data_IF_282452367896
#
_entry.id   IF_282452367896
#
_cell.length_a   1.000
_cell.length_b   1.000
_cell.length_c   1.000
_cell.angle_alpha   90.00
_cell.angle_beta   90.00
_cell.angle_gamma   90.00
#
_symmetry.space_group_name_H-M   'P 1'
#
loop_
_entity.id
_entity.type
_entity.pdbx_description
1 polymer ?
#
# COMPACT_ATOMS: atom_id res chain seq x y z
N UNK A 1 1.57 -42.68 -6.65
CA UNK A 1 1.54 -42.75 -4.94
C UNK A 1 3.04 -42.85 -3.87
N UNK A 2 3.23 -42.39 -2.95
CA UNK A 2 2.75 -41.11 -1.96
C UNK A 2 3.37 -40.00 -2.00
N UNK A 3 3.04 -38.84 -1.62
CA UNK A 3 1.66 -38.21 -1.04
C UNK A 3 1.00 -37.96 0.41
N UNK A 4 2.30 -38.04 1.08
CA UNK A 4 2.44 -37.93 2.59
C UNK A 4 3.44 -37.38 2.72
N UNK A 5 4.25 -36.30 3.62
CA UNK A 5 3.77 -35.81 4.55
C UNK A 5 4.38 -34.14 4.23
N UNK A 6 3.92 -33.41 3.38
CA UNK A 6 4.35 -31.89 3.23
C UNK A 6 2.99 -31.40 4.32
N UNK A 7 3.45 -30.97 5.51
CA UNK A 7 2.35 -30.34 6.38
C UNK A 7 2.35 -29.21 5.94
N UNK A 8 1.18 -29.07 5.48
CA UNK A 8 0.76 -27.82 5.34
C UNK A 8 0.46 -26.90 6.19
N UNK A 9 1.64 -25.95 6.40
CA UNK A 9 1.75 -24.98 7.66
C UNK A 9 1.16 -23.63 6.95
N UNK A 10 -0.39 -23.80 7.59
CA UNK A 10 -1.15 -22.73 7.07
C UNK A 10 -0.44 -21.24 7.59
N UNK A 11 -0.28 -20.20 6.37
CA UNK A 11 -0.58 -19.30 5.96
C UNK A 11 -0.19 -18.26 7.36
N UNK A 12 -0.12 -18.18 8.55
CA UNK A 12 0.58 -17.00 9.06
C UNK A 12 2.36 -17.01 8.99
N UNK A 13 2.89 -16.62 8.38
CA UNK A 13 4.63 -16.27 7.95
C UNK A 13 5.02 -16.16 8.99
N UNK A 14 4.57 -16.57 10.36
CA UNK A 14 4.99 -16.50 11.52
C UNK A 14 5.56 -18.35 11.52
N UNK A 15 7.16 -18.54 10.80
CA UNK A 15 7.51 -19.47 11.05
C UNK A 15 8.93 -19.21 11.21
N UNK A 16 9.64 -19.99 12.66
CA UNK A 16 10.82 -20.01 13.22
C UNK A 16 11.58 -20.07 11.81
N UNK A 17 12.88 -18.24 12.07
CA UNK A 17 13.79 -18.16 11.17
C UNK A 17 14.85 -19.17 11.31
N UNK A 18 15.10 -19.34 10.04
CA UNK A 18 16.95 -20.22 10.17
C UNK A 18 17.67 -19.39 9.89
N UNK A 19 18.78 -19.45 10.44
CA UNK A 19 20.08 -18.43 10.32
C UNK A 19 21.38 -19.49 9.91
N UNK A 20 22.31 -19.38 9.60
CA UNK A 20 23.26 -20.11 9.17
C UNK A 20 24.14 -20.13 10.71
N UNK A 21 24.64 -21.59 11.10
CA UNK A 21 25.76 -21.30 11.82
C UNK A 21 26.79 -21.41 11.77
N UNK A 22 27.82 -20.57 12.15
CA UNK A 22 29.69 -20.33 11.91
C UNK A 22 30.01 -21.22 12.84
N UNK A 23 31.06 -21.91 12.27
CA UNK A 23 32.10 -23.00 12.97
C UNK A 23 33.23 -23.31 11.96
N UNK A 24 34.42 -23.08 12.66
CA UNK A 24 35.54 -23.37 11.68
C UNK A 24 35.55 -24.13 10.44
N UNK A 25 36.40 -23.86 9.86
CA UNK A 25 36.41 -25.08 8.43
C UNK A 25 35.04 -25.18 8.26
N UNK A 26 34.32 -24.67 8.27
CA UNK A 26 32.69 -24.77 7.65
C UNK A 26 32.78 -23.99 6.38
N UNK A 27 32.58 -24.90 5.21
CA UNK A 27 32.72 -24.51 4.07
C UNK A 27 31.13 -23.65 3.56
N UNK A 28 31.38 -22.39 2.53
CA UNK A 28 30.28 -21.49 2.53
C UNK A 28 30.05 -21.72 1.06
N UNK A 29 28.79 -21.58 0.71
CA UNK A 29 28.31 -21.56 -0.94
C UNK A 29 27.41 -20.69 -0.92
N UNK A 30 26.77 -20.81 -1.94
CA UNK A 30 25.83 -19.20 -2.20
C UNK A 30 24.45 -19.69 -1.72
N UNK A 31 24.03 -21.05 -1.39
CA UNK A 31 23.13 -21.33 -0.34
C UNK A 31 22.86 -20.62 1.26
N UNK A 32 24.17 -20.88 1.67
CA UNK A 32 24.11 -20.13 2.85
C UNK A 32 24.75 -19.08 3.14
N UNK A 33 24.84 -17.82 1.82
CA UNK A 33 24.04 -16.60 1.89
C UNK A 33 22.83 -16.48 1.78
N UNK A 34 22.21 -17.10 0.50
CA UNK A 34 20.59 -16.88 0.59
C UNK A 34 20.33 -17.12 2.02
N UNK A 35 20.35 -18.10 2.72
CA UNK A 35 20.19 -18.08 3.98
C UNK A 35 20.47 -17.12 4.93
N UNK A 36 21.38 -16.44 4.97
CA UNK A 36 21.51 -14.93 5.80
C UNK A 36 20.44 -13.86 5.10
N UNK A 37 20.51 -13.88 3.58
CA UNK A 37 19.06 -12.74 3.07
C UNK A 37 18.31 -12.92 2.98
N UNK A 38 17.83 -14.59 3.51
CA UNK A 38 16.36 -14.89 4.03
C UNK A 38 16.08 -14.74 5.57
N UNK A 39 17.03 -15.09 6.39
CA UNK A 39 16.80 -14.52 7.38
C UNK A 39 16.58 -12.77 8.17
N UNK A 40 17.05 -12.28 7.60
CA UNK A 40 17.32 -10.90 7.22
C UNK A 40 15.66 -10.18 7.34
N UNK A 41 15.61 -10.88 5.80
CA UNK A 41 14.59 -10.32 4.87
C UNK A 41 12.65 -10.86 5.26
N UNK A 42 12.83 -11.82 6.31
CA UNK A 42 12.02 -12.43 6.68
C UNK A 42 11.86 -12.11 8.34
N UNK A 43 12.70 -11.89 9.30
CA UNK A 43 12.37 -11.40 10.23
C UNK A 43 12.30 -9.54 10.24
N UNK A 44 12.92 -9.01 8.94
CA UNK A 44 12.31 -7.39 8.80
C UNK A 44 10.75 -7.13 8.19
N UNK A 45 10.25 -8.07 7.76
CA UNK A 45 8.81 -8.08 7.14
C UNK A 45 8.08 -8.55 8.10
N UNK A 46 8.45 -9.65 8.94
CA UNK A 46 7.12 -10.23 10.28
C UNK A 46 7.85 -9.29 11.47
N UNK A 47 8.81 -8.54 11.24
CA UNK A 47 8.51 -7.26 11.98
C UNK A 47 7.59 -5.88 11.99
N UNK A 48 7.80 -6.08 10.84
CA UNK A 48 6.84 -4.96 9.97
C UNK A 48 5.51 -4.82 10.17
N UNK A 49 5.23 -5.69 9.67
CA UNK A 49 3.51 -6.79 9.68
C UNK A 49 3.31 -6.91 11.18
N UNK A 50 3.73 -6.75 12.07
CA UNK A 50 3.07 -7.75 13.48
C UNK A 50 3.14 -6.53 13.99
N UNK A 51 4.39 -5.33 14.32
CA UNK A 51 4.31 -4.71 15.36
C UNK A 51 4.07 -3.03 14.66
N UNK A 52 4.39 -2.67 13.95
CA UNK A 52 4.06 -1.33 12.95
C UNK A 52 2.86 -1.25 11.65
N UNK A 53 2.33 -2.51 11.31
CA UNK A 53 1.82 -2.78 10.32
C UNK A 53 1.72 -1.89 8.88
N UNK A 54 0.77 -1.80 7.99
CA UNK A 54 0.59 -1.61 6.71
C UNK A 54 0.51 0.07 6.60
N UNK A 55 0.97 0.81 6.24
CA UNK A 55 0.98 2.27 5.23
C UNK A 55 1.83 3.09 5.40
N UNK A 56 1.69 4.19 5.21
CA UNK A 56 2.72 5.03 4.78
C UNK A 56 3.27 5.61 6.27
N UNK A 57 4.61 5.55 6.51
CA UNK A 57 5.44 6.14 7.99
C UNK A 57 5.85 7.50 7.72
N UNK A 58 6.24 8.04 6.42
CA UNK A 58 6.59 9.36 6.71
C UNK A 58 6.31 10.00 5.04
N UNK A 59 6.29 11.34 4.59
CA UNK A 59 6.52 11.48 3.02
C UNK A 59 5.47 11.22 2.02
N UNK A 60 5.65 11.35 1.05
CA UNK A 60 4.99 10.03 0.00
C UNK A 60 3.30 10.61 -0.27
N UNK A 61 3.71 12.37 0.08
CA UNK A 61 2.82 13.52 -0.03
C UNK A 61 2.46 13.62 -1.68
N UNK A 62 0.77 13.29 -2.48
CA UNK A 62 0.86 13.34 -3.60
C UNK A 62 0.20 14.60 -3.80
N UNK A 63 0.80 15.81 -4.55
CA UNK A 63 0.66 17.20 -4.80
C UNK A 63 -0.05 17.17 -6.42
N UNK A 64 -0.83 17.50 -6.69
CA UNK A 64 -0.79 18.19 -8.72
C UNK A 64 -0.12 19.34 -8.79
N UNK A 65 0.01 19.27 -10.24
CA UNK A 65 1.25 20.07 -10.47
C UNK A 65 0.92 20.28 -12.17
N UNK A 66 0.47 21.54 -12.16
CA UNK A 66 -0.25 22.46 -13.50
C UNK A 66 0.76 22.32 -14.54
N UNK A 67 1.73 22.32 -14.44
CA UNK A 67 3.15 22.56 -15.73
C UNK A 67 4.26 21.41 -15.46
N UNK A 68 4.33 20.81 -16.27
CA UNK A 68 5.48 19.95 -16.61
C UNK A 68 6.16 20.20 -18.16
N UNK A 69 6.95 20.82 -17.89
CA UNK A 69 8.37 21.17 -18.72
C UNK A 69 9.07 19.20 -19.12
N UNK A 70 8.80 18.57 -20.51
CA UNK A 70 8.86 17.80 -21.03
C UNK A 70 8.38 16.35 -21.41
N UNK A 71 7.08 16.77 -21.07
CA UNK A 71 6.02 15.80 -20.48
C UNK A 71 5.33 15.13 -21.72
N UNK A 72 5.71 14.10 -22.39
CA UNK A 72 5.37 13.47 -23.86
C UNK A 72 4.25 14.66 -24.25
N UNK A 73 3.22 14.13 -23.63
CA UNK A 73 1.82 14.60 -23.79
C UNK A 73 1.25 15.84 -22.87
N UNK A 74 1.36 16.93 -23.57
CA UNK A 74 1.07 18.31 -22.69
C UNK A 74 -0.60 18.00 -22.05
N UNK A 75 -1.10 17.61 -22.34
CA UNK A 75 -2.77 17.27 -22.19
C UNK A 75 -3.05 15.97 -21.02
N UNK A 76 -2.15 15.61 -20.55
CA UNK A 76 -2.06 14.55 -19.37
C UNK A 76 -1.73 15.38 -18.56
N UNK A 77 -2.84 14.64 -17.76
CA UNK A 77 -3.18 15.38 -15.82
C UNK A 77 -1.47 14.62 -15.31
N UNK A 78 -0.75 15.02 -14.91
CA UNK A 78 0.28 15.08 -14.06
C UNK A 78 0.62 15.72 -12.32
N UNK A 79 1.19 14.50 -11.46
CA UNK A 79 1.69 14.46 -10.18
C UNK A 79 2.67 14.48 -9.97
N UNK A 80 3.13 15.25 -8.81
CA UNK A 80 4.24 15.06 -8.03
C UNK A 80 4.31 14.00 -7.04
N UNK A 81 4.72 13.13 -6.36
CA UNK A 81 4.88 12.50 -5.07
C UNK A 81 6.32 12.64 -4.71
N UNK A 82 6.28 13.00 -3.19
CA UNK A 82 7.28 13.09 -2.65
C UNK A 82 8.05 11.79 -1.87
N UNK A 83 9.74 12.48 -1.76
CA UNK A 83 10.18 10.70 -1.40
C UNK A 83 9.86 10.37 0.43
N UNK A 84 9.91 9.54 0.21
CA UNK A 84 9.27 8.91 1.82
C UNK A 84 9.31 7.46 1.41
N UNK A 85 8.46 7.20 2.62
CA UNK A 85 8.66 5.62 3.33
C UNK A 85 7.23 4.99 3.54
N UNK A 86 6.94 3.52 3.15
CA UNK A 86 6.24 2.90 3.34
C UNK A 86 6.25 1.67 4.00
N UNK A 87 5.19 1.11 4.15
CA UNK A 87 5.07 -0.58 4.37
C UNK A 87 4.15 -1.26 3.73
N UNK A 88 4.37 -2.34 3.13
CA UNK A 88 3.07 -2.95 2.35
C UNK A 88 2.52 -4.33 3.79
N UNK A 89 1.42 -4.53 2.57
CA UNK A 89 0.99 -5.98 3.15
C UNK A 89 1.59 -6.94 3.82
N UNK A 90 2.85 -7.27 3.56
CA UNK A 90 3.51 -8.34 3.80
C UNK A 90 4.66 -7.74 5.19
N UNK A 91 5.00 -6.44 4.66
CA UNK A 91 6.06 -5.69 6.30
C UNK A 91 7.04 -5.26 5.44
N UNK A 92 7.16 -5.65 4.11
CA UNK A 92 8.14 -5.01 2.87
C UNK A 92 8.34 -3.50 2.68
N UNK A 93 9.51 -2.50 3.66
CA UNK A 93 9.55 -1.54 3.11
C UNK A 93 9.59 -1.28 1.58
N UNK A 94 8.99 0.08 1.31
CA UNK A 94 9.16 0.49 -0.04
C UNK A 94 9.65 1.80 -0.09
N UNK A 95 10.47 1.94 -0.57
CA UNK A 95 11.70 3.07 -0.35
C UNK A 95 11.50 4.33 -0.94
N UNK A 96 10.54 5.26 -1.35
CA UNK A 96 11.25 6.63 -2.20
C UNK A 96 11.76 7.52 -2.52
N UNK A 97 13.22 7.19 -2.54
CA UNK A 97 14.78 7.95 -2.27
C UNK A 97 14.26 9.72 -2.61
N UNK A 98 13.91 9.85 -3.33
CA UNK A 98 13.44 10.99 -4.32
C UNK A 98 12.60 11.38 -4.75
N UNK A 99 11.88 13.11 -4.84
CA UNK A 99 10.92 13.31 -5.44
C UNK A 99 10.30 12.71 -6.65
N UNK A 100 9.55 12.46 -6.58
CA UNK A 100 8.84 11.84 -7.95
C UNK A 100 8.30 13.25 -8.38
N UNK A 101 8.66 13.80 -9.58
CA UNK A 101 8.13 14.62 -10.93
C UNK A 101 7.83 14.60 -11.69
N UNK A 102 6.34 15.11 -12.38
CA UNK A 102 5.94 15.05 -13.61
C UNK A 102 5.11 13.62 -13.62
N UNK A 103 4.22 12.64 -12.76
CA UNK A 103 4.09 11.58 -12.99
C UNK A 103 2.96 11.43 -13.82
N UNK A 104 2.94 10.85 -14.83
CA UNK A 104 1.90 11.10 -15.85
C UNK A 104 0.28 10.14 -15.47
N UNK A 105 -1.11 10.54 -14.96
CA UNK A 105 -1.86 9.49 -14.82
C UNK A 105 -2.52 9.02 -15.90
N UNK A 106 -2.23 7.68 -16.46
CA UNK A 106 -2.81 7.11 -17.25
C UNK A 106 -4.27 7.85 -17.73
N UNK A 107 -4.34 8.31 -19.20
CA UNK A 107 -6.19 8.84 -19.33
C UNK A 107 -6.92 7.56 -19.72
N UNK A 108 -6.19 6.35 -19.58
CA UNK A 108 -7.85 5.24 -19.49
C UNK A 108 -8.27 5.07 -18.25
N UNK A 109 -7.44 5.21 -17.34
CA UNK A 109 -8.09 5.31 -15.82
C UNK A 109 -8.89 6.54 -15.78
N UNK A 110 -8.25 7.37 -16.15
CA UNK A 110 -9.51 8.74 -15.84
C UNK A 110 -10.91 8.41 -16.58
N UNK A 111 -10.29 8.01 -17.96
CA UNK A 111 -12.22 7.59 -18.78
C UNK A 111 -12.44 6.48 -18.02
N UNK A 112 -11.99 5.85 -17.39
CA UNK A 112 -12.55 4.34 -16.48
C UNK A 112 -13.13 4.74 -15.67
N UNK A 113 -12.90 5.84 -14.56
CA UNK A 113 -13.31 7.04 -13.27
C UNK A 113 -14.47 7.52 -13.80
N UNK A 114 -14.36 8.43 -14.92
CA UNK A 114 -15.65 8.87 -15.48
C UNK A 114 -16.73 8.19 -15.90
N UNK A 115 -17.01 7.08 -16.49
CA UNK A 115 -17.73 5.74 -16.92
C UNK A 115 -18.38 5.51 -15.96
N UNK A 116 -17.45 5.22 -14.64
CA UNK A 116 -18.16 4.73 -13.04
C UNK A 116 -18.84 5.65 -12.65
N UNK A 117 -18.33 6.70 -12.69
CA UNK A 117 -19.37 7.68 -11.99
C UNK A 117 -20.89 8.04 -12.94
N UNK A 118 -20.59 8.07 -14.29
CA UNK A 118 -21.66 8.07 -14.69
C UNK A 118 -22.88 6.75 -14.77
N UNK A 119 -22.31 5.71 -14.81
CA UNK A 119 -23.42 4.37 -14.27
C UNK A 119 -23.61 3.84 -12.70
N UNK A 120 -23.32 4.91 -12.14
CA UNK A 120 -23.42 5.16 -10.69
C UNK A 120 -24.97 6.09 -10.72
N UNK A 121 -24.53 6.93 -11.66
CA UNK A 121 -25.96 7.98 -11.81
C UNK A 121 -25.79 8.94 -10.77
N UNK A 122 -25.47 10.54 -11.48
CA UNK A 122 -25.63 11.81 -10.42
C UNK A 122 -26.67 11.90 -9.70
N UNK A 123 -27.22 10.85 -8.58
CA UNK A 123 -28.26 11.29 -7.60
C UNK A 123 -27.19 10.15 -5.99
N UNK A 124 -26.98 10.80 -5.28
CA UNK A 124 -26.25 10.30 -4.16
C UNK A 124 -26.83 8.57 -3.97
N UNK A 125 -26.20 8.03 -3.66
CA UNK A 125 -26.44 6.68 -2.77
C UNK A 125 -25.33 6.75 -1.60
N UNK A 126 -26.01 7.67 -0.89
CA UNK A 126 -25.69 7.00 0.70
C UNK A 126 -25.88 5.80 0.78
N UNK A 127 -24.98 4.94 0.82
CA UNK A 127 -25.19 3.59 1.60
C UNK A 127 -26.22 3.69 2.62
N UNK A 128 -27.22 3.05 2.58
CA UNK A 128 -28.14 3.05 3.85
C UNK A 128 -27.60 1.72 4.55
N UNK A 129 -26.14 2.24 5.83
CA UNK A 129 -25.89 1.43 6.50
C UNK A 129 -26.54 2.70 7.58
N UNK A 130 -27.50 2.24 8.26
CA UNK A 130 -27.99 3.12 9.94
C UNK A 130 -26.76 2.97 10.48
N UNK A 131 -25.97 4.36 10.74
CA UNK A 131 -24.73 4.71 11.69
C UNK A 131 -24.84 5.75 11.07
N UNK A 132 -25.50 6.78 13.09
CA UNK A 132 -25.82 7.40 13.61
C UNK A 132 -24.27 8.54 14.14
N UNK A 133 -23.67 9.31 13.18
CA UNK A 133 -22.66 9.81 12.84
C UNK A 133 -22.80 11.65 12.74
N UNK A 134 -22.26 12.58 13.27
CA UNK A 134 -22.53 13.76 13.08
C UNK A 134 -22.29 14.22 11.24
N UNK A 135 -23.24 15.06 11.22
CA UNK A 135 -22.49 15.36 9.61
C UNK A 135 -21.63 16.59 9.32
N UNK A 136 -20.73 16.13 8.98
CA UNK A 136 -19.31 17.14 8.00
C UNK A 136 -20.04 17.33 6.80
N UNK A 137 -20.62 18.59 6.38
CA UNK A 137 -20.30 19.19 5.40
C UNK A 137 -19.75 19.18 4.64
N UNK A 138 -20.45 18.28 3.35
CA UNK A 138 -20.30 18.20 1.82
C UNK A 138 -19.95 19.74 1.59
N UNK A 139 -19.29 20.72 1.21
CA UNK A 139 -19.78 21.38 0.51
C UNK A 139 -19.67 21.27 -0.65
N UNK A 140 -20.44 21.75 -1.65
CA UNK A 140 -20.74 22.23 -2.80
C UNK A 140 -20.74 21.30 -4.03
N UNK A 141 -21.80 20.62 -4.16
CA UNK A 141 -22.72 19.59 -5.48
C UNK A 141 -23.05 21.02 -6.32
N UNK A 142 -22.52 22.05 -6.39
CA UNK A 142 -22.04 22.81 -7.58
C UNK A 142 -22.20 21.81 -9.09
N UNK A 143 -23.45 22.34 -9.85
CA UNK A 143 -23.24 22.07 -11.11
C UNK A 143 -22.06 21.76 -12.32
N UNK A 144 -21.04 20.96 -11.76
CA UNK A 144 -20.01 20.39 -12.28
C UNK A 144 -20.29 19.45 -13.38
N UNK A 145 -19.58 19.77 -14.82
CA UNK A 145 -19.68 18.43 -15.73
C UNK A 145 -19.37 17.16 -15.15
N UNK A 146 -19.00 15.85 -16.07
CA UNK A 146 -18.74 14.60 -15.90
C UNK A 146 -17.30 14.34 -15.04
N UNK A 147 -17.43 14.04 -13.87
CA UNK A 147 -16.28 14.03 -12.73
C UNK A 147 -15.97 12.85 -12.17
N UNK A 148 -14.90 12.60 -11.49
CA UNK A 148 -14.34 10.60 -11.34
C UNK A 148 -13.06 11.14 -10.71
N UNK A 149 -12.96 9.85 -9.68
CA UNK A 149 -11.80 9.92 -8.90
C UNK A 149 -11.15 8.82 -9.57
N UNK A 150 -9.29 8.88 -9.40
CA UNK A 150 -8.12 8.05 -9.43
C UNK A 150 -7.46 7.77 -8.00
N UNK A 151 -7.28 6.62 -8.16
CA UNK A 151 -6.38 6.07 -6.65
C UNK A 151 -5.51 6.58 -7.06
N UNK A 152 -4.32 6.40 -6.57
CA UNK A 152 -2.67 6.50 -6.94
C UNK A 152 -2.45 5.78 -5.91
N UNK A 153 -1.69 4.71 -6.26
CA UNK A 153 -1.27 2.97 -5.67
C UNK A 153 0.24 3.05 -5.56
N UNK A 154 0.96 2.63 -4.86
CA UNK A 154 2.61 2.36 -4.73
C UNK A 154 2.70 1.09 -4.16
N UNK A 155 3.21 0.30 -4.91
CA UNK A 155 3.82 -1.58 -5.05
C UNK A 155 5.49 -1.50 -4.60
N UNK A 156 5.29 -2.59 -3.84
CA UNK A 156 6.98 -3.07 -3.96
C UNK A 156 7.17 -3.61 -4.76
N UNK A 157 8.14 -3.21 -5.68
CA UNK A 157 9.26 -4.37 -6.78
C UNK A 157 10.31 -4.29 -6.45
N UNK A 158 11.24 -5.60 -6.80
CA UNK A 158 12.36 -5.82 -7.24
C UNK A 158 12.74 -5.57 -8.55
N UNK A 159 13.83 -5.31 -8.94
CA UNK A 159 14.70 -5.45 -10.20
C UNK A 159 15.56 -6.39 -10.28
N UNK A 160 15.86 -7.28 -11.08
CA UNK A 160 17.21 -7.94 -11.13
C UNK A 160 18.18 -6.84 -11.98
N UNK A 161 19.18 -6.46 -11.27
CA UNK A 161 20.31 -5.38 -12.13
C UNK A 161 21.73 -6.29 -12.23
N UNK A 162 22.61 -5.59 -12.56
CA UNK A 162 24.17 -5.73 -12.42
C UNK A 162 24.24 -7.26 -13.26
N UNK A 163 23.85 -7.45 -14.67
CA UNK A 163 24.42 -8.42 -15.16
C UNK A 163 25.52 -8.98 -15.30
N UNK A 164 25.71 -10.37 -15.01
CA UNK A 164 27.85 -11.04 -14.95
C UNK A 164 27.26 -11.99 -14.94
N UNK A 165 28.81 -12.41 -15.94
CA UNK A 165 28.68 -13.59 -16.79
C UNK A 165 28.63 -14.99 -15.66
N UNK A 166 27.78 -15.89 -16.78
CA UNK A 166 27.39 -17.08 -15.50
C UNK A 166 29.03 -18.12 -16.21
N UNK A 167 30.15 -18.69 -15.02
CA UNK A 167 31.10 -18.89 -15.44
C UNK A 167 31.31 -20.67 -15.09
N UNK A 168 29.79 -21.05 -15.16
CA UNK A 168 29.94 -22.61 -15.34
C UNK A 168 28.79 -22.72 -16.39
N UNK A 169 29.17 -23.31 -17.55
CA UNK A 169 28.48 -23.36 -18.43
C UNK A 169 28.53 -25.37 -18.70
N UNK A 170 27.06 -25.52 -18.79
CA UNK A 170 27.12 -27.30 -19.01
C UNK A 170 27.44 -26.53 -20.64
N UNK A 171 27.74 -27.43 -21.56
CA UNK A 171 28.11 -28.03 -22.82
C UNK A 171 26.71 -27.85 -23.82
N UNK A 172 25.79 -27.88 -23.09
CA UNK A 172 24.20 -27.80 -23.95
C UNK A 172 23.62 -26.31 -22.84
N UNK A 173 23.99 -25.29 -24.26
CA UNK A 173 23.18 -23.94 -23.93
C UNK A 173 22.77 -23.36 -22.67
N UNK A 174 23.22 -22.62 -21.31
CA UNK A 174 23.44 -22.32 -20.11
C UNK A 174 23.09 -21.11 -20.39
N UNK A 175 22.30 -20.20 -19.41
CA UNK A 175 22.34 -18.92 -19.48
C UNK A 175 23.85 -17.92 -19.33
N UNK A 176 24.21 -17.37 -20.67
CA UNK A 176 25.43 -16.90 -20.54
C UNK A 176 25.67 -15.96 -19.42
N UNK A 177 24.91 -15.38 -19.16
CA UNK A 177 24.07 -13.78 -18.03
C UNK A 177 23.47 -14.01 -16.86
N UNK A 178 23.98 -14.02 -15.60
CA UNK A 178 22.74 -13.56 -14.53
C UNK A 178 22.76 -12.94 -13.79
N UNK A 179 21.79 -11.94 -13.38
CA UNK A 179 21.78 -10.71 -12.18
C UNK A 179 22.73 -10.76 -10.79
N UNK A 180 23.48 -10.09 -10.96
CA UNK A 180 24.99 -10.10 -9.86
C UNK A 180 23.72 -9.66 -8.33
N UNK A 181 22.86 -8.81 -9.12
CA UNK A 181 22.12 -7.91 -7.25
C UNK A 181 20.83 -7.89 -7.62
N UNK A 182 20.50 -7.65 -6.25
CA UNK A 182 18.29 -7.34 -6.88
C UNK A 182 18.36 -6.27 -5.84
N UNK A 183 17.65 -5.19 -6.83
CA UNK A 183 17.08 -3.78 -5.93
C UNK A 183 15.96 -3.91 -5.50
N UNK A 184 15.78 -3.60 -4.85
CA UNK A 184 14.05 -3.47 -3.93
C UNK A 184 14.01 -2.07 -4.38
N UNK A 185 12.95 -2.15 -4.78
CA UNK A 185 12.22 -0.71 -5.71
C UNK A 185 10.59 -0.65 -5.71
N UNK A 186 10.23 0.12 -6.05
CA UNK A 186 8.91 0.78 -6.26
C UNK A 186 8.38 1.01 -7.46
N UNK A 187 6.92 0.41 -7.56
CA UNK A 187 6.12 0.95 -8.61
C UNK A 187 4.53 1.85 -8.06
N UNK A 188 4.57 2.49 -9.03
CA UNK A 188 3.19 3.04 -9.04
C UNK A 188 2.20 3.03 -9.93
N UNK A 189 0.92 2.35 -9.50
CA UNK A 189 -0.13 1.73 -10.68
C UNK A 189 -1.22 2.88 -9.81
N UNK A 190 -2.46 2.83 -11.18
CA UNK A 190 -3.52 3.77 -11.05
C UNK A 190 -4.64 2.62 -11.07
N UNK A 191 -5.46 2.98 -10.03
CA UNK A 191 -7.27 2.33 -10.51
C UNK A 191 -8.72 3.74 -10.41
N UNK A 192 -9.64 2.95 -11.12
CA UNK A 192 -10.46 4.18 -11.33
C UNK A 192 -11.26 3.72 -10.22
N UNK A 193 -11.78 4.74 -9.29
CA UNK A 193 -12.45 5.05 -7.99
C UNK A 193 -12.14 5.54 -7.07
N UNK A 194 -12.55 5.50 -6.22
CA UNK A 194 -11.88 6.13 -4.48
C UNK A 194 -12.22 5.01 -3.26
N UNK A 195 -10.74 5.25 -3.09
CA UNK A 195 -10.12 4.52 -1.32
C UNK A 195 -11.22 4.05 -0.67
N UNK A 196 -11.90 3.64 -0.06
CA UNK A 196 -12.57 3.25 0.77
C UNK A 196 -12.68 4.06 2.33
N UNK A 197 -14.07 4.28 2.73
CA UNK A 197 -13.28 5.23 3.66
C UNK A 197 -13.08 3.71 4.76
N UNK A 198 -12.71 4.39 5.91
CA UNK A 198 -12.27 3.87 7.17
C UNK A 198 -13.54 3.73 8.26
N UNK A 199 -14.03 2.41 8.16
CA UNK A 199 -15.54 2.19 8.88
C UNK A 199 -14.47 2.35 10.41
N UNK A 200 -15.16 3.74 11.14
CA UNK A 200 -14.81 4.02 12.46
C UNK A 200 -15.57 3.08 14.01
N UNK A 201 -16.37 2.60 13.31
CA UNK A 201 -16.94 1.83 13.83
C UNK A 201 -17.03 0.08 14.17
N UNK A 202 -16.04 0.05 12.86
CA UNK A 202 -15.14 -1.14 12.87
C UNK A 202 -13.82 -1.33 14.05
N UNK A 203 -14.57 -1.97 15.33
CA UNK A 203 -13.36 -2.35 16.61
C UNK A 203 -13.47 -3.64 16.80
N UNK A 204 -12.35 -3.89 17.04
CA UNK A 204 -11.97 -5.64 17.69
C UNK A 204 -13.12 -5.69 18.46
N UNK A 205 -14.22 -7.06 18.39
CA UNK A 205 -14.74 -7.17 19.15
C UNK A 205 -13.78 -7.92 20.30
N UNK A 206 -14.54 -7.67 22.03
CA UNK A 206 -14.42 -8.90 22.78
C UNK A 206 -12.80 -9.17 22.96
N UNK A 207 -11.94 -7.89 22.69
CA UNK A 207 -10.39 -7.86 22.93
C UNK A 207 -10.33 -7.58 24.36
N UNK A 208 -11.30 -7.39 25.35
CA UNK A 208 -10.67 -7.72 26.54
C UNK A 208 -12.21 -7.83 27.44
N UNK A 209 -12.09 -9.10 28.08
CA UNK A 209 -12.65 -9.31 28.38
C UNK A 209 -12.49 -10.07 29.99
N UNK A 210 -13.26 -9.65 30.88
CA UNK A 210 -13.46 -10.03 32.28
C UNK A 210 -11.90 -9.23 32.92
N UNK A 211 -11.21 -8.46 32.34
CA UNK A 211 -9.91 -7.78 32.67
C UNK A 211 -8.99 -8.42 32.28
N UNK A 212 -9.16 -9.19 31.12
CA UNK A 212 -8.06 -9.89 29.96
C UNK A 212 -7.79 -9.75 28.90
N UNK A 213 -7.02 -9.48 28.39
CA UNK A 213 -6.92 -9.03 26.96
C UNK A 213 -6.65 -10.70 26.18
N UNK A 214 -7.75 -11.03 25.25
CA UNK A 214 -8.27 -11.53 23.76
C UNK A 214 -7.03 -12.02 22.94
N UNK A 215 -5.24 -12.12 23.39
CA UNK A 215 -4.80 -12.11 22.45
C UNK A 215 -4.91 -13.17 21.31
N UNK A 216 -5.59 -13.98 21.24
CA UNK A 216 -6.32 -14.85 20.17
C UNK A 216 -6.95 -14.15 19.02
N UNK A 217 -8.02 -12.95 19.76
CA UNK A 217 -8.72 -11.72 19.35
C UNK A 217 -7.88 -10.65 18.38
N UNK A 218 -6.58 -10.58 18.60
CA UNK A 218 -5.67 -9.45 18.25
C UNK A 218 -5.05 -10.07 17.00
N UNK A 219 -4.66 -11.31 17.53
CA UNK A 219 -3.72 -11.74 16.44
C UNK A 219 -4.84 -12.18 15.32
N UNK A 220 -5.80 -12.34 15.25
CA UNK A 220 -6.78 -13.03 14.69
C UNK A 220 -7.03 -11.49 13.61
N UNK A 221 -7.11 -10.37 14.43
CA UNK A 221 -7.34 -9.03 13.91
C UNK A 221 -6.09 -8.62 13.00
N UNK A 222 -5.10 -8.76 13.74
CA UNK A 222 -4.00 -8.17 12.86
C UNK A 222 -3.41 -8.99 11.90
N UNK A 223 -3.95 -10.12 12.26
CA UNK A 223 -3.35 -11.12 10.58
C UNK A 223 -4.53 -11.14 9.50
N UNK A 224 -5.46 -11.16 10.03
CA UNK A 224 -7.06 -10.73 8.93
C UNK A 224 -7.24 -9.48 7.98
N UNK A 225 -6.96 -9.44 6.44
CA UNK A 225 -7.12 -8.33 6.00
C UNK A 225 -8.61 -7.89 6.08
N UNK A 226 -8.57 -6.59 5.37
CA UNK A 226 -9.77 -6.03 5.62
C UNK A 226 -11.37 -6.61 5.15
N UNK A 227 -12.76 -6.87 5.93
CA UNK A 227 -13.57 -7.62 5.98
C UNK A 227 -13.99 -8.50 5.21
N UNK A 228 -13.50 -8.64 3.79
CA UNK A 228 -14.01 -9.15 2.66
C UNK A 228 -13.33 -11.17 2.28
N UNK A 229 -12.07 -11.27 3.06
CA UNK A 229 -11.97 -12.69 2.34
C UNK A 229 -11.79 -13.72 4.17
N UNK A 230 -12.72 -14.07 4.11
CA UNK A 230 -12.99 -14.96 5.35
C UNK A 230 -13.04 -16.37 4.59
N UNK A 231 -12.32 -16.54 3.39
CA UNK A 231 -11.51 -18.31 3.36
C UNK A 231 -10.13 -17.96 3.08
N UNK A 232 -9.12 -18.54 3.95
CA UNK A 232 -8.12 -19.59 3.22
C UNK A 232 -6.54 -18.58 3.31
N UNK A 233 -5.85 -19.20 3.95
CA UNK A 233 -4.23 -18.57 4.11
C UNK A 233 -3.93 -17.90 2.72
N UNK A 234 -3.46 -16.79 2.69
CA UNK A 234 -3.07 -15.88 1.88
C UNK A 234 -2.14 -16.57 0.70
N UNK A 235 -2.13 -16.95 -0.05
CA UNK A 235 -1.20 -16.66 -1.27
C UNK A 235 -0.68 -15.38 -1.25
N UNK A 236 1.02 -15.21 -1.99
CA UNK A 236 1.65 -13.81 -1.51
C UNK A 236 1.10 -13.16 -3.40
N UNK A 237 -0.39 -12.14 -3.07
CA UNK A 237 -0.18 -11.47 -3.97
C UNK A 237 1.03 -10.69 -4.74
N UNK A 238 1.00 -11.11 -6.28
CA UNK A 238 1.90 -10.49 -6.76
C UNK A 238 2.73 -9.01 -6.66
N UNK A 239 1.73 -8.50 -6.49
CA UNK A 239 1.25 -7.02 -6.09
C UNK A 239 0.50 -6.64 -4.44
N UNK A 240 0.72 -5.62 -3.95
CA UNK A 240 0.17 -5.33 -2.35
C UNK A 240 0.30 -3.82 -2.78
N UNK A 241 -0.07 -3.49 -3.66
CA UNK A 241 -0.57 -1.74 -3.49
C UNK A 241 -0.63 -1.02 -2.81
N UNK A 242 -0.36 -0.05 -2.06
CA UNK A 242 -0.58 0.91 -0.61
C UNK A 242 -1.41 2.28 -1.66
N UNK A 243 -2.82 2.41 -1.39
CA UNK A 243 -3.28 4.10 -1.32
C UNK A 243 -2.15 5.17 -1.26
N UNK A 244 -1.87 5.93 -1.89
CA UNK A 244 -1.17 6.95 -1.38
C UNK A 244 -2.11 8.42 -1.65
N UNK A 245 -2.97 8.13 -2.52
CA UNK A 245 -4.24 9.35 -2.65
C UNK A 245 -4.95 9.08 -3.75
N UNK A 246 -6.45 9.59 -3.39
CA UNK A 246 -7.36 9.51 -4.60
C UNK A 246 -7.55 11.14 -5.14
N UNK A 247 -7.03 11.23 -6.56
CA UNK A 247 -6.98 12.02 -7.42
C UNK A 247 -8.47 12.80 -7.87
N UNK A 248 -9.43 13.97 -7.61
CA UNK A 248 -10.31 13.83 -8.20
C UNK A 248 -10.43 15.00 -9.52
N UNK A 249 -11.02 14.28 -10.53
CA UNK A 249 -11.37 14.91 -11.71
C UNK A 249 -12.26 15.56 -12.54
N UNK A 250 -12.34 16.78 -13.12
CA UNK A 250 -13.16 17.65 -13.64
C UNK A 250 -12.68 17.28 -15.28
N UNK A 251 -13.69 17.18 -16.14
CA UNK A 251 -13.45 17.21 -17.50
C UNK A 251 -13.88 18.74 -17.61
N UNK A 252 -13.18 19.34 -18.72
CA UNK A 252 -13.18 20.81 -18.55
C UNK A 252 -13.48 20.63 -20.40
N UNK A 253 -15.07 20.80 -20.92
CA UNK A 253 -15.37 20.82 -22.36
C UNK A 253 -15.60 22.42 -22.90
N UNK A 254 -14.94 23.52 -22.00
CA UNK A 254 -15.10 24.83 -22.46
C UNK A 254 -14.33 24.86 -23.89
N UNK A 255 -13.24 24.06 -24.19
CA UNK A 255 -12.50 24.69 -25.26
C UNK A 255 -12.07 23.49 -26.84
N UNK A 256 -11.24 23.98 -27.26
CA UNK A 256 -11.83 23.11 -28.89
C UNK A 256 -11.28 21.86 -28.54
N UNK A 257 -10.68 21.33 -27.33
CA UNK A 257 -10.35 19.85 -27.17
C UNK A 257 -11.11 19.40 -25.76
N UNK A 258 -11.51 18.47 -25.06
CA UNK A 258 -11.84 18.09 -23.79
C UNK A 258 -10.41 18.00 -23.01
N UNK A 259 -10.72 18.10 -21.98
CA UNK A 259 -9.06 18.64 -21.10
C UNK A 259 -9.31 17.97 -19.71
N UNK A 260 -8.69 17.07 -18.99
CA UNK A 260 -8.95 16.72 -17.73
C UNK A 260 -8.42 17.63 -16.88
N UNK A 261 -9.07 17.66 -16.14
CA UNK A 261 -8.50 19.00 -14.97
C UNK A 261 -8.18 18.47 -13.38
N UNK A 262 -7.08 18.29 -12.79
CA UNK A 262 -7.43 18.16 -11.55
C UNK A 262 -7.66 18.99 -10.52
N UNK A 263 -9.34 19.07 -9.79
CA UNK A 263 -9.70 19.68 -9.30
C UNK A 263 -8.97 19.42 -8.02
N UNK A 264 -9.04 18.45 -7.23
CA UNK A 264 -8.31 17.89 -5.66
C UNK A 264 -7.60 16.89 -5.48
N UNK A 265 -6.84 16.97 -4.83
CA UNK A 265 -5.87 15.49 -4.20
C UNK A 265 -6.69 15.19 -2.98
N UNK A 266 -7.18 14.02 -2.49
CA UNK A 266 -7.35 13.57 -1.04
C UNK A 266 -6.72 12.87 -0.50
N UNK A 267 -5.53 13.14 0.30
CA UNK A 267 -4.77 12.21 1.04
C UNK A 267 -5.34 11.93 2.12
N UNK A 268 -6.73 12.16 3.01
CA UNK A 268 -6.80 11.86 4.25
C UNK A 268 -7.22 10.69 4.22
N UNK A 269 -7.53 9.48 3.21
CA UNK A 269 -8.02 8.12 2.98
C UNK A 269 -6.70 7.22 2.97
N UNK A 270 -5.28 8.12 3.05
CA UNK A 270 -4.04 6.85 2.97
C UNK A 270 -3.98 6.97 4.35
N UNK A 271 -3.88 5.03 4.74
CA UNK A 271 -3.55 4.53 5.91
C UNK A 271 -2.06 4.92 6.29
N UNK A 272 -1.65 5.79 7.51
CA UNK A 272 -0.74 5.73 7.98
C UNK A 272 -0.43 4.50 8.75
N UNK A 273 0.70 4.61 9.05
CA UNK A 273 1.58 3.63 9.46
C UNK A 273 2.25 4.28 11.02
N UNK A 274 1.95 3.95 12.17
CA UNK A 274 2.44 4.46 13.25
C UNK A 274 3.01 3.61 14.27
N UNK A 275 4.22 3.76 15.07
CA UNK A 275 4.62 3.18 16.09
C UNK A 275 3.65 3.47 17.26
N UNK A 276 3.57 1.95 18.22
CA UNK A 276 2.30 2.19 19.57
C UNK A 276 2.86 3.05 20.22
N UNK A 277 4.37 3.90 20.72
CA UNK A 277 4.57 4.76 21.11
C UNK A 277 3.45 5.77 20.58
N UNK A 278 4.21 6.61 19.29
CA UNK A 278 3.53 7.61 18.69
C UNK A 278 1.45 7.96 18.81
N UNK A 279 1.18 6.37 18.44
CA UNK A 279 -0.20 6.01 18.80
C UNK A 279 -0.72 6.18 20.29
N UNK A 280 0.27 6.26 21.42
CA UNK A 280 -0.20 6.15 22.57
C UNK A 280 -0.11 7.49 23.21
N UNK A 281 0.92 8.49 22.43
CA UNK A 281 0.87 9.97 22.55
C UNK A 281 -0.37 10.59 21.87
N UNK A 282 -0.49 10.09 20.61
CA UNK A 282 -1.60 10.61 20.38
C UNK A 282 -2.88 11.17 20.88
N UNK A 283 -3.51 9.31 21.21
CA UNK A 283 -4.68 8.65 21.95
C UNK A 283 -4.72 9.57 23.60
N UNK A 284 -3.39 10.46 24.12
CA UNK A 284 -2.97 11.24 25.40
C UNK A 284 -3.63 12.35 24.93
N UNK A 285 -3.37 12.97 24.08
CA UNK A 285 -3.12 14.20 23.21
C UNK A 285 -5.01 14.75 22.95
N UNK A 286 -5.38 13.80 22.28
CA UNK A 286 -7.14 13.90 21.78
C UNK A 286 -7.92 13.40 22.82
N UNK A 287 -7.41 12.70 24.54
CA UNK A 287 -7.99 12.53 25.62
C UNK A 287 -7.88 13.98 26.44
N UNK A 288 -6.65 14.73 26.64
CA UNK A 288 -6.64 16.04 27.13
C UNK A 288 -7.21 16.78 26.21
N UNK A 289 -7.31 17.30 24.81
CA UNK A 289 -8.21 17.92 24.04
C UNK A 289 -9.59 18.10 24.34
N UNK A 290 -10.14 16.92 24.69
CA UNK A 290 -11.75 16.50 24.72
C UNK A 290 -11.84 16.71 26.39
N UNK A 291 -10.97 17.02 27.54
CA UNK A 291 -10.82 17.47 29.15
C UNK A 291 -10.80 18.72 29.27
N UNK A 292 -10.59 19.73 27.56
CA UNK A 292 -10.44 21.48 27.88
C UNK A 292 -9.09 21.39 28.41
N UNK A 293 -8.76 22.63 28.34
CA UNK A 293 -8.13 23.36 29.31
C UNK A 293 -8.26 23.34 30.84
N UNK A 294 -7.59 22.81 31.88
CA UNK A 294 -7.79 22.17 33.10
C UNK A 294 -7.75 24.12 33.42
N UNK A 295 -9.21 24.64 33.45
CA UNK A 295 -8.84 25.64 34.55
C UNK A 295 -9.02 25.73 36.02
#
# INVERSE_FOLDING_TARGET
MNRSQRARSRGTDITSPLRNNYFHGKMMDAYHFQLETHYHNHLRSMLNRLVIGRGVVCGLNVTHRQDCDGCEEPETPVIDIAHGVAIDAWGRPIVVPSDVKCLPIPKDRIIEALELTEEYGGAGTASRHVGHGPPGKDDDDDEKGPNGWVQVLIGYHECQVDPVPVLAGDCHGGQSCNAGTIREWYKFDFRAGRSQRIDLHCNIPDVVTRGRVNYDKIVDWVTIPDENELTGCRERPEASWLPLADVHFDLDESGDAPRFVIDRVDIYRRRVAYSNRLLFEMLLDLIQARRGPNR
#
